data_IF_333040025475
#
_entry.id   IF_333040025475
#
_cell.length_a   1.000
_cell.length_b   1.000
_cell.length_c   1.000
_cell.angle_alpha   90.00
_cell.angle_beta   90.00
_cell.angle_gamma   90.00
#
_symmetry.space_group_name_H-M   'P 1'
#
loop_
_entity.id
_entity.type
_entity.pdbx_description
1 polymer ?
#
# COMPACT_ATOMS: atom_id res chain seq x y z
N UNK A 1 -17.94 2.79 -2.66
CA UNK A 1 -17.09 2.91 -2.90
C UNK A 1 -15.63 2.97 -1.66
N UNK A 2 -16.03 4.30 -0.99
CA UNK A 2 -15.65 4.04 0.62
C UNK A 2 -15.55 2.43 0.90
N UNK A 3 -16.37 1.89 1.09
CA UNK A 3 -16.35 0.58 1.42
C UNK A 3 -15.21 -0.79 0.89
N UNK A 4 -15.41 -0.69 -0.53
CA UNK A 4 -14.53 -1.83 -1.16
C UNK A 4 -12.86 -1.13 -1.02
N UNK A 5 -12.13 -0.16 -1.09
CA UNK A 5 -11.26 1.05 -0.70
C UNK A 5 -10.88 0.05 0.27
N UNK A 6 -11.52 0.54 1.21
CA UNK A 6 -10.71 0.48 2.99
C UNK A 6 -10.93 -1.22 3.46
N UNK A 7 -11.70 -2.25 2.25
CA UNK A 7 -11.44 -3.51 2.73
C UNK A 7 -10.17 -3.80 1.39
N UNK A 8 -9.93 -3.57 0.60
CA UNK A 8 -8.27 -3.83 -0.18
C UNK A 8 -7.51 -3.54 0.88
N UNK A 9 -7.28 -2.17 1.28
CA UNK A 9 -6.41 -2.12 2.14
C UNK A 9 -6.24 -2.63 3.48
N UNK A 10 -7.17 -3.48 4.30
CA UNK A 10 -7.38 -4.08 5.14
C UNK A 10 -6.81 -5.43 4.95
N UNK A 11 -7.19 -5.65 4.04
CA UNK A 11 -6.81 -6.95 3.31
C UNK A 11 -5.69 -7.21 3.27
N UNK A 12 -4.88 -6.57 2.78
CA UNK A 12 -3.35 -6.25 2.16
C UNK A 12 -2.35 -6.06 3.21
N UNK A 13 -3.37 -5.47 4.21
CA UNK A 13 -2.03 -5.19 5.82
C UNK A 13 -2.28 -6.90 6.55
N UNK A 14 -3.43 -7.28 6.20
CA UNK A 14 -3.68 -8.64 7.12
C UNK A 14 -2.90 -9.67 6.48
N UNK A 15 -2.67 -10.20 4.95
CA UNK A 15 -1.76 -10.74 4.55
C UNK A 15 -0.41 -10.43 4.47
N UNK A 16 -0.30 -8.99 4.56
CA UNK A 16 1.42 -8.77 5.06
C UNK A 16 1.71 -9.40 6.77
N UNK A 17 0.89 -8.91 7.50
CA UNK A 17 0.96 -9.39 8.79
C UNK A 17 1.14 -11.18 9.23
N UNK A 18 -0.06 -11.92 8.36
CA UNK A 18 0.33 -13.26 8.51
C UNK A 18 2.27 -13.67 7.38
N UNK A 19 2.43 -13.05 6.60
CA UNK A 19 3.76 -13.30 6.45
C UNK A 19 5.19 -12.74 7.37
N UNK A 20 4.53 -11.89 8.01
CA UNK A 20 5.82 -11.31 9.10
C UNK A 20 5.86 -12.17 10.11
N UNK A 21 4.72 -12.56 10.48
CA UNK A 21 4.48 -14.06 11.63
C UNK A 21 5.57 -15.48 11.58
N UNK A 22 5.58 -15.48 10.05
CA UNK A 22 5.51 -16.91 9.06
C UNK A 22 7.55 -16.44 9.44
N UNK A 23 7.86 -14.95 9.15
CA UNK A 23 9.32 -15.14 9.03
C UNK A 23 9.69 -14.46 10.15
N UNK A 24 9.04 -14.80 11.59
CA UNK A 24 9.52 -14.71 12.89
C UNK A 24 9.84 -13.47 13.18
N UNK A 25 9.23 -12.21 12.64
CA UNK A 25 9.71 -10.95 12.87
C UNK A 25 8.49 -10.51 13.48
N UNK A 26 8.91 -9.13 14.72
CA UNK A 26 7.99 -8.59 15.78
C UNK A 26 7.06 -8.02 15.45
N UNK A 27 6.02 -7.91 15.21
CA UNK A 27 4.13 -7.09 14.47
C UNK A 27 3.92 -6.15 15.04
N UNK A 28 4.39 -5.79 16.59
CA UNK A 28 4.38 -4.65 17.10
C UNK A 28 5.61 -3.79 16.66
N UNK A 29 6.25 -4.18 16.51
CA UNK A 29 7.59 -3.02 16.15
C UNK A 29 7.40 -2.50 14.97
N UNK A 30 6.60 -3.36 13.76
CA UNK A 30 6.65 -2.31 12.41
C UNK A 30 5.74 -1.53 12.18
N UNK A 31 6.34 -0.50 11.17
CA UNK A 31 5.39 0.76 10.71
C UNK A 31 5.37 0.85 9.16
N UNK A 32 4.16 1.44 8.85
CA UNK A 32 3.82 1.60 7.26
C UNK A 32 4.77 2.73 7.29
N UNK A 33 5.85 2.73 6.56
CA UNK A 33 7.07 3.43 6.01
C UNK A 33 6.56 4.24 4.71
N UNK A 34 5.72 4.25 3.96
CA UNK A 34 5.26 4.51 1.90
C UNK A 34 4.07 3.11 2.08
N UNK A 35 3.22 4.11 1.06
CA UNK A 35 1.62 3.52 0.59
C UNK A 35 1.83 3.82 -0.76
N UNK A 36 1.86 3.13 -1.95
CA UNK A 36 1.72 3.36 -3.51
C UNK A 36 0.69 3.30 -3.70
N UNK A 37 -0.35 4.00 -4.37
CA UNK A 37 -1.60 3.16 -5.25
C UNK A 37 -1.50 3.84 -6.91
N UNK A 38 -1.48 2.86 -7.40
CA UNK A 38 -1.28 2.96 -9.08
C UNK A 38 -2.73 2.94 -9.61
N UNK A 39 -2.91 3.16 -10.84
CA UNK A 39 -4.39 3.33 -11.78
C UNK A 39 -3.25 1.84 -12.90
N UNK A 40 -4.46 0.48 -12.43
CA UNK A 40 -3.68 -0.16 -13.53
C UNK A 40 -4.30 -0.26 -14.72
N UNK A 41 -3.99 -0.86 -15.63
CA UNK A 41 -5.21 -0.95 -17.20
C UNK A 41 -6.18 -1.48 -16.58
N UNK A 42 -7.76 -0.69 -17.67
CA UNK A 42 -8.69 -0.55 -17.40
C UNK A 42 -9.10 -1.57 -18.45
N UNK A 43 -10.09 -2.80 -17.20
CA UNK A 43 -10.99 -3.76 -18.57
C UNK A 43 -12.25 -2.97 -19.19
N UNK A 44 -11.96 -3.59 -20.25
CA UNK A 44 -13.65 -3.13 -20.85
C UNK A 44 -14.46 -4.57 -20.99
N UNK A 45 -15.71 -4.07 -20.72
CA UNK A 45 -16.91 -4.73 -20.92
C UNK A 45 -17.85 -4.12 -21.51
N UNK A 46 -18.83 -4.88 -22.47
CA UNK A 46 -19.93 -4.36 -23.07
C UNK A 46 -21.03 -4.02 -22.76
N UNK A 47 -21.91 -3.08 -22.34
CA UNK A 47 -23.59 -3.24 -21.50
C UNK A 47 -24.59 -3.11 -22.95
N UNK A 48 -24.82 -3.83 -23.39
CA UNK A 48 -26.20 -3.32 -24.19
C UNK A 48 -27.47 -2.77 -23.38
N UNK A 49 -27.24 -1.51 -23.73
CA UNK A 49 -28.88 -0.66 -23.78
C UNK A 49 -29.52 -0.61 -24.70
N UNK A 50 -31.09 0.35 -24.33
CA UNK A 50 -31.95 0.13 -25.13
C UNK A 50 -32.02 0.83 -26.47
N UNK A 51 -32.64 0.66 -27.72
CA UNK A 51 -32.30 0.91 -28.89
C UNK A 51 -31.09 0.74 -29.56
N UNK A 52 -30.46 -0.60 -29.36
CA UNK A 52 -28.93 -0.78 -30.38
C UNK A 52 -27.97 0.07 -29.61
N UNK A 53 -27.89 0.98 -28.44
CA UNK A 53 -26.97 1.61 -27.59
C UNK A 53 -26.17 0.52 -27.20
N UNK A 54 -24.43 0.50 -27.21
CA UNK A 54 -23.29 0.00 -26.68
C UNK A 54 -22.52 0.58 -26.00
N UNK A 55 -22.58 0.67 -24.74
CA UNK A 55 -21.22 1.10 -23.59
C UNK A 55 -20.69 0.44 -23.11
N UNK A 56 -19.16 0.61 -22.96
CA UNK A 56 -18.40 0.57 -22.28
C UNK A 56 -18.51 0.37 -20.37
N UNK A 57 -19.01 -0.74 -20.11
CA UNK A 57 -18.62 -0.88 -19.04
C UNK A 57 -16.99 -1.18 -18.33
N UNK A 58 -16.57 -0.08 -17.51
CA UNK A 58 -15.12 -0.14 -17.74
C UNK A 58 -14.45 -0.40 -16.06
N UNK A 59 -14.00 -1.62 -15.81
CA UNK A 59 -13.28 -1.79 -14.44
C UNK A 59 -12.30 -0.93 -14.25
N UNK A 60 -11.95 -0.44 -12.62
CA UNK A 60 -10.93 0.28 -12.19
C UNK A 60 -10.14 -0.45 -11.54
N UNK A 61 -9.07 -1.44 -11.69
CA UNK A 61 -8.21 -1.58 -10.97
C UNK A 61 -7.39 -0.95 -10.65
N UNK A 62 -6.51 -1.53 -9.53
CA UNK A 62 -5.23 -0.34 -9.24
C UNK A 62 -3.55 -1.71 -8.53
N UNK A 63 -2.88 -0.92 -8.70
CA UNK A 63 -1.75 -1.33 -8.38
C UNK A 63 -1.36 -0.59 -6.97
N UNK A 64 -1.13 -1.72 -5.89
CA UNK A 64 -0.49 -1.32 -4.56
C UNK A 64 0.28 -1.51 -4.39
N UNK A 65 1.24 -0.75 -3.95
CA UNK A 65 2.77 -1.54 -3.47
C UNK A 65 2.73 -0.55 -1.54
N UNK A 66 3.68 -1.46 -1.03
CA UNK A 66 3.52 -1.41 0.73
C UNK A 66 4.44 -1.96 0.92
N UNK A 67 5.44 -0.93 1.36
CA UNK A 67 6.83 -0.78 2.23
C UNK A 67 6.76 -0.09 3.48
N UNK A 68 6.85 -1.71 4.26
CA UNK A 68 7.04 -1.63 5.68
C UNK A 68 8.37 -1.68 6.27
N UNK A 69 9.28 -0.93 7.22
CA UNK A 69 9.81 -0.50 8.12
C UNK A 69 10.26 -0.78 9.70
N UNK A 70 11.16 -1.26 9.93
CA UNK A 70 11.25 -1.82 11.13
C UNK A 70 11.79 -0.27 11.82
N UNK A 71 11.48 0.40 13.20
CA UNK A 71 11.39 1.60 13.93
C UNK A 71 12.92 0.79 14.45
N UNK A 72 14.14 1.08 13.47
CA UNK A 72 15.76 1.54 14.43
C UNK A 72 15.82 2.83 15.33
N UNK A 73 16.33 2.63 16.43
CA UNK A 73 16.72 3.35 17.09
C UNK A 73 17.53 4.53 16.66
N UNK A 74 17.21 5.54 17.08
CA UNK A 74 18.26 7.08 16.70
C UNK A 74 19.18 6.81 16.57
N UNK A 75 20.65 7.12 16.04
CA UNK A 75 21.70 7.17 15.76
C UNK A 75 22.07 8.43 16.35
N UNK A 76 23.11 8.33 17.86
CA UNK A 76 23.14 9.19 18.18
C UNK A 76 24.70 10.46 17.55
N UNK A 77 24.16 11.63 16.93
CA UNK A 77 25.23 12.80 16.78
C UNK A 77 26.31 13.13 16.89
N UNK A 78 26.94 12.63 16.52
CA UNK A 78 28.54 12.85 17.20
C UNK A 78 28.47 14.22 17.15
N UNK A 79 28.80 14.64 18.19
CA UNK A 79 29.25 16.18 19.05
C UNK A 79 30.57 15.95 18.29
N UNK A 80 30.66 16.89 17.28
CA UNK A 80 31.93 17.64 16.93
C UNK A 80 32.47 18.68 17.86
N UNK A 81 33.40 18.77 18.37
CA UNK A 81 33.79 19.57 19.23
C UNK A 81 34.95 20.35 18.47
N UNK A 82 34.29 21.64 17.36
CA UNK A 82 35.20 22.44 17.18
C UNK A 82 35.80 23.01 17.91
N UNK A 83 37.34 22.79 17.64
CA UNK A 83 37.91 23.61 18.57
C UNK A 83 38.47 24.59 18.72
N UNK A 84 38.01 25.67 19.45
CA UNK A 84 38.26 27.11 19.50
C UNK A 84 40.05 27.05 19.29
N UNK A 85 40.32 27.64 18.08
CA UNK A 85 41.85 28.17 18.21
C UNK A 85 41.43 29.86 17.49
#
# INVERSE_FOLDING_TARGET
MKKISLQITTNCIHYICNIFLVKGLDVDSLFISHIQVNQAHKQSRRTYHAHGQINPYMSSSCHIELILSEKEESVKKEVIHTCRM
#
